data_IF_058811578647
#
_entry.id   IF_058811578647
#
_cell.length_a   1.000
_cell.length_b   1.000
_cell.length_c   1.000
_cell.angle_alpha   90.00
_cell.angle_beta   90.00
_cell.angle_gamma   90.00
#
_symmetry.space_group_name_H-M   'P 1'
#
loop_
_entity.id
_entity.type
_entity.pdbx_description
1 polymer ?
#
# COMPACT_ATOMS: atom_id res chain seq x y z
N UNK A 1 -1.01 -11.36 -13.24
CA UNK A 1 -0.87 -12.43 -12.59
C UNK A 1 -2.10 -12.69 -11.85
N UNK A 2 -2.07 -14.18 -12.57
CA UNK A 2 -3.84 -14.16 -11.20
C UNK A 2 -3.53 -15.42 -9.73
N UNK A 3 -2.51 -15.95 -9.64
CA UNK A 3 -2.48 -16.61 -8.49
C UNK A 3 -1.07 -16.13 -7.64
N UNK A 4 -1.19 -15.86 -6.09
CA UNK A 4 -0.50 -15.65 -5.15
C UNK A 4 0.65 -16.98 -5.46
N UNK A 5 2.36 -16.46 -5.18
CA UNK A 5 3.04 -17.73 -5.10
C UNK A 5 3.04 -18.93 -3.83
N UNK A 6 2.46 -18.00 -2.93
CA UNK A 6 1.93 -19.01 -2.30
C UNK A 6 0.63 -19.03 -2.00
N UNK A 7 -0.07 -20.56 -2.10
CA UNK A 7 -1.30 -20.41 -2.48
C UNK A 7 -2.62 -19.82 -1.63
N UNK A 8 -1.57 -20.52 0.04
CA UNK A 8 -2.92 -20.28 1.37
C UNK A 8 -3.19 -18.64 1.25
N UNK A 9 -2.57 -17.82 0.54
CA UNK A 9 -2.47 -16.25 0.35
C UNK A 9 -3.78 -15.99 -0.69
N UNK A 10 -4.03 -16.40 -1.79
CA UNK A 10 -5.25 -16.72 -2.12
C UNK A 10 -6.53 -16.59 -1.48
N UNK A 11 -6.48 -17.05 -0.10
CA UNK A 11 -7.78 -17.28 0.81
C UNK A 11 -8.01 -16.20 1.86
N UNK A 12 -7.49 -15.33 1.51
CA UNK A 12 -7.19 -14.29 2.07
C UNK A 12 -8.81 -13.01 1.75
N UNK A 13 -9.52 -13.52 2.86
CA UNK A 13 -10.64 -12.66 2.60
C UNK A 13 -10.36 -10.84 2.65
N UNK A 14 -10.78 -10.38 1.34
CA UNK A 14 -10.16 -9.14 0.78
C UNK A 14 -11.39 -8.19 0.89
N UNK A 15 -11.21 -7.05 1.74
CA UNK A 15 -12.66 -6.24 1.66
C UNK A 15 -12.68 -5.74 0.70
N UNK A 16 -11.95 -5.30 -0.26
CA UNK A 16 -11.88 -4.61 -1.54
C UNK A 16 -13.17 -3.33 -1.71
N UNK A 17 -13.33 -2.74 -0.46
CA UNK A 17 -14.05 -1.40 -0.66
C UNK A 17 -13.28 -0.59 -1.72
N UNK A 18 -14.27 -0.41 -2.55
CA UNK A 18 -13.92 0.70 -4.13
C UNK A 18 -13.76 2.12 -3.71
N UNK A 19 -14.21 2.73 -2.47
CA UNK A 19 -14.11 3.81 -1.90
C UNK A 19 -12.53 4.46 -1.60
N UNK A 20 -12.12 3.49 -0.80
CA UNK A 20 -11.32 3.43 -0.59
C UNK A 20 -10.16 3.48 -1.28
N UNK A 21 -10.19 2.21 -2.22
CA UNK A 21 -9.34 2.11 -3.83
C UNK A 21 -9.30 3.29 -4.29
N UNK A 22 -10.24 3.95 -4.34
CA UNK A 22 -10.67 5.64 -5.38
C UNK A 22 -9.37 6.22 -4.78
N UNK A 23 -9.88 6.48 -3.36
CA UNK A 23 -8.97 7.22 -2.37
C UNK A 23 -7.46 7.00 -2.29
N UNK A 24 -6.60 5.88 -2.50
CA UNK A 24 -5.95 5.40 -2.61
C UNK A 24 -4.80 5.71 -4.14
N UNK A 25 -5.61 5.54 -5.07
CA UNK A 25 -5.96 5.86 -6.67
C UNK A 25 -5.15 7.73 -6.59
N UNK A 26 -6.14 7.92 -6.28
CA UNK A 26 -6.11 9.75 -6.14
C UNK A 26 -5.27 10.14 -4.96
N UNK A 27 -4.57 9.68 -3.95
CA UNK A 27 -3.82 10.16 -3.18
C UNK A 27 -4.61 11.00 -1.82
N UNK A 28 -5.66 10.38 -1.87
CA UNK A 28 -6.96 11.38 -0.83
C UNK A 28 -7.06 10.34 0.70
N UNK A 29 -5.95 9.45 1.04
CA UNK A 29 -6.22 8.86 1.67
C UNK A 29 -5.95 9.19 3.63
N UNK A 30 -5.20 10.53 3.28
CA UNK A 30 -5.20 11.39 4.71
C UNK A 30 -3.88 10.67 5.23
N UNK A 31 -3.19 9.80 4.78
CA UNK A 31 -1.63 9.87 4.94
C UNK A 31 -0.67 10.35 3.88
N UNK A 32 -0.06 11.48 4.46
CA UNK A 32 0.83 12.34 3.73
C UNK A 32 1.76 11.69 2.89
N UNK A 33 2.47 10.91 3.23
CA UNK A 33 3.53 10.00 2.24
C UNK A 33 2.98 8.65 1.28
N UNK A 34 1.56 8.13 2.05
CA UNK A 34 0.73 7.49 0.76
C UNK A 34 0.40 8.50 -0.65
N UNK A 35 -0.27 9.66 0.20
CA UNK A 35 -0.95 10.50 -0.97
C UNK A 35 0.01 11.13 -2.09
N UNK A 36 1.20 11.70 -1.08
CA UNK A 36 2.68 12.06 -2.34
C UNK A 36 2.91 11.27 -3.09
N UNK A 37 3.25 10.00 -2.41
CA UNK A 37 3.59 9.11 -3.67
C UNK A 37 2.31 8.66 -4.71
N UNK A 38 1.25 8.82 -4.62
CA UNK A 38 0.46 8.48 -5.49
C UNK A 38 0.12 9.85 -5.95
N UNK A 39 0.57 10.93 -5.64
CA UNK A 39 0.22 12.21 -6.81
C UNK A 39 1.28 12.01 -7.59
N UNK A 40 2.62 11.90 -7.04
CA UNK A 40 3.66 11.30 -7.85
C UNK A 40 3.89 10.58 -8.99
N UNK A 41 2.94 9.19 -8.48
CA UNK A 41 2.76 8.38 -10.09
C UNK A 41 1.81 8.91 -11.09
N UNK A 42 0.86 9.31 -10.12
CA UNK A 42 -0.35 10.19 -11.19
C UNK A 42 0.49 11.15 -11.87
N UNK A 43 0.93 12.03 -11.47
CA UNK A 43 1.24 13.08 -12.48
C UNK A 43 2.72 12.92 -13.17
N UNK A 44 3.64 11.75 -12.94
CA UNK A 44 5.17 11.91 -13.55
C UNK A 44 4.65 10.67 -14.49
N UNK A 45 4.16 9.75 -13.61
CA UNK A 45 4.52 7.96 -13.97
C UNK A 45 5.56 7.33 -13.56
N UNK A 46 5.99 8.16 -12.65
CA UNK A 46 7.46 7.51 -11.65
C UNK A 46 6.78 7.79 -10.27
N UNK A 47 7.28 6.93 -9.55
CA UNK A 47 7.36 6.38 -8.05
C UNK A 47 8.81 6.23 -7.73
N UNK A 48 9.20 7.19 -6.69
CA UNK A 48 10.61 6.29 -5.76
C UNK A 48 10.42 4.58 -5.09
N UNK A 49 10.79 4.41 -5.25
CA UNK A 49 11.07 2.67 -5.11
C UNK A 49 10.72 2.27 -3.40
N UNK A 50 11.21 3.24 -2.10
CA UNK A 50 11.05 2.98 -1.13
C UNK A 50 9.37 3.13 -0.96
N UNK A 51 8.76 4.78 -1.77
CA UNK A 51 7.46 4.56 -1.49
C UNK A 51 6.30 4.10 -2.20
N UNK A 52 6.99 2.98 -3.28
CA UNK A 52 6.15 2.07 -4.13
C UNK A 52 6.08 1.09 -2.66
N UNK A 53 7.03 0.77 -2.33
CA UNK A 53 6.63 -0.71 -1.30
C UNK A 53 5.73 0.32 -0.08
N UNK A 54 5.72 1.29 0.22
CA UNK A 54 4.92 1.95 1.44
C UNK A 54 3.27 2.23 0.87
N UNK A 55 3.22 2.45 -0.28
CA UNK A 55 1.65 2.80 -0.94
C UNK A 55 0.94 1.42 -0.97
N UNK A 56 2.18 0.71 -1.55
CA UNK A 56 1.69 -0.45 -1.78
C UNK A 56 1.28 -1.54 -0.60
N UNK A 57 2.58 -1.41 0.55
CA UNK A 57 1.71 -2.10 1.86
C UNK A 57 0.42 -0.91 2.24
N UNK A 58 0.22 0.08 2.27
CA UNK A 58 -0.61 0.74 2.80
C UNK A 58 -2.34 -0.02 1.95
N UNK A 59 -2.16 -0.14 0.68
CA UNK A 59 -3.22 -0.92 -0.11
C UNK A 59 -3.26 -2.46 0.77
N UNK A 60 -2.66 -3.05 0.65
CA UNK A 60 -2.91 -4.52 1.16
C UNK A 60 -2.51 -4.95 2.82
N UNK A 61 -2.27 -3.97 3.20
CA UNK A 61 -1.97 -4.12 4.86
C UNK A 61 -2.66 -2.89 5.45
N UNK A 62 -3.24 -1.94 5.19
CA UNK A 62 -4.22 -0.67 6.05
C UNK A 62 -5.66 -0.81 5.41
N UNK A 63 -5.39 -0.98 4.12
CA UNK A 63 -7.14 -1.38 3.62
C UNK A 63 -7.48 -2.51 3.32
N UNK A 64 -6.58 -3.34 2.98
CA UNK A 64 -6.72 -4.80 3.11
C UNK A 64 -7.74 -5.23 2.29
N UNK A 65 -7.18 -4.91 0.72
CA UNK A 65 -7.59 -4.57 -0.43
C UNK A 65 -6.42 -5.61 -1.38
N UNK A 66 -7.20 -6.10 -2.38
CA UNK A 66 -6.54 -7.28 -2.88
C UNK A 66 -5.28 -6.62 -4.13
N UNK A 67 -3.67 -6.92 -3.71
CA UNK A 67 -2.85 -6.43 -4.38
C UNK A 67 -2.83 -6.36 -5.78
N UNK A 68 -3.78 -7.54 -6.38
CA UNK A 68 -3.94 -7.28 -8.41
C UNK A 68 -4.22 -5.94 -8.50
N UNK A 69 -5.32 -5.22 -7.19
CA UNK A 69 -5.95 -4.11 -7.57
C UNK A 69 -4.91 -3.25 -7.73
N UNK A 70 -3.76 -2.97 -7.15
CA UNK A 70 -2.91 -2.14 -6.82
C UNK A 70 -1.74 -2.15 -7.93
N UNK A 71 -1.55 -4.12 -7.95
CA UNK A 71 -0.62 -4.51 -9.51
C UNK A 71 -1.02 -4.03 -10.99
N UNK A 72 -2.44 -3.75 -11.28
CA UNK A 72 -3.11 -3.34 -12.10
C UNK A 72 -2.76 -1.93 -12.43
N UNK A 73 -3.38 -1.21 -11.14
CA UNK A 73 -2.90 -0.03 -11.25
C UNK A 73 -1.93 0.78 -11.61
N UNK A 74 -0.60 0.03 -11.14
CA UNK A 74 0.95 0.01 -11.28
C UNK A 74 1.03 0.22 -12.56
N UNK A 75 1.08 -0.97 -12.75
CA UNK A 75 0.72 -1.21 -14.71
C UNK A 75 0.49 -0.40 -15.39
N UNK A 76 -0.99 0.07 -15.41
CA UNK A 76 -1.19 1.51 -15.88
C UNK A 76 -0.68 3.17 -15.88
N UNK A 77 -0.14 3.15 -14.90
CA UNK A 77 0.60 4.81 -14.23
C UNK A 77 2.45 4.54 -14.66
N UNK A 78 2.75 3.54 -14.47
CA UNK A 78 4.64 3.23 -14.35
C UNK A 78 5.00 3.29 -15.69
N UNK A 79 6.19 4.55 -16.29
CA UNK A 79 6.35 4.36 -17.61
C UNK A 79 7.73 3.72 -17.40
N UNK A 80 8.31 3.02 -16.30
CA UNK A 80 9.23 2.48 -15.81
C UNK A 80 9.12 1.00 -15.35
N UNK A 81 7.99 0.87 -16.03
CA UNK A 81 7.44 -0.82 -15.59
C UNK A 81 7.90 -1.51 -16.46
N UNK A 82 7.81 -2.13 -15.21
CA UNK A 82 8.53 -3.75 -15.66
C UNK A 82 7.56 -4.64 -14.58
N UNK A 83 7.77 -6.05 -15.41
CA UNK A 83 6.57 -6.58 -14.59
C UNK A 83 7.22 -7.48 -13.94
N UNK A 84 8.45 -8.15 -13.63
CA UNK A 84 9.27 -9.06 -13.01
C UNK A 84 9.78 -8.37 -11.59
N UNK A 85 9.63 -6.86 -12.05
CA UNK A 85 10.04 -5.97 -10.59
C UNK A 85 8.90 -5.37 -9.76
N UNK A 86 7.84 -5.27 -10.42
CA UNK A 86 6.72 -5.30 -10.03
C UNK A 86 6.23 -6.06 -9.23
N UNK A 87 5.90 -7.22 -9.94
CA UNK A 87 4.82 -8.39 -9.15
C UNK A 87 5.22 -8.90 -8.51
N UNK A 88 6.96 -8.64 -7.59
CA UNK A 88 8.43 -9.10 -7.23
C UNK A 88 7.27 -8.04 -5.73
N UNK A 89 7.55 -6.75 -6.24
CA UNK A 89 7.08 -6.14 -4.85
C UNK A 89 6.11 -6.21 -4.45
N UNK A 90 4.76 -6.22 -5.55
CA UNK A 90 3.25 -6.49 -5.04
C UNK A 90 3.22 -7.53 -3.81
N UNK A 91 3.72 -9.18 -4.12
CA UNK A 91 3.76 -10.39 -3.59
C UNK A 91 4.84 -10.01 -2.50
N UNK A 92 6.06 -9.23 -2.76
CA UNK A 92 6.54 -9.48 -1.29
C UNK A 92 5.80 -8.12 -0.03
N UNK A 93 5.16 -7.17 -0.24
CA UNK A 93 4.21 -6.21 0.51
C UNK A 93 2.95 -7.06 0.62
N UNK A 94 2.44 -8.21 0.16
CA UNK A 94 1.57 -9.00 0.54
C UNK A 94 1.69 -9.69 1.39
N UNK A 95 3.25 -9.96 1.84
CA UNK A 95 3.40 -11.60 2.59
C UNK A 95 3.39 -12.78 1.40
N UNK A 96 3.23 -12.70 0.35
CA UNK A 96 2.80 -14.19 -0.65
C UNK A 96 3.72 -14.23 -1.15
N UNK A 97 5.11 -13.94 -1.69
CA UNK A 97 5.99 -13.99 -2.30
C UNK A 97 7.25 -14.92 -1.91
N UNK A 98 8.16 -15.38 -2.37
CA UNK A 98 9.35 -15.80 -1.94
C UNK A 98 9.50 -15.12 -1.13
N UNK A 99 10.41 -15.28 -0.06
CA UNK A 99 11.47 -14.52 0.90
C UNK A 99 10.66 -12.51 1.42
N UNK A 100 9.29 -13.10 1.38
CA UNK A 100 8.24 -12.02 1.65
C UNK A 100 8.68 -11.73 3.48
N UNK A 101 8.51 -10.39 3.53
CA UNK A 101 8.83 -9.74 4.56
C UNK A 101 7.38 -10.71 5.62
N UNK A 102 8.02 -10.81 7.08
CA UNK A 102 6.79 -11.29 7.76
C UNK A 102 6.11 -10.56 7.81
N UNK A 103 4.30 -11.21 7.15
CA UNK A 103 3.20 -10.50 7.34
C UNK A 103 2.90 -9.70 8.26
N UNK A 104 3.32 -10.31 9.63
CA UNK A 104 3.27 -8.96 10.77
C UNK A 104 4.38 -8.00 10.44
N UNK A 105 4.72 -7.73 9.86
CA UNK A 105 5.59 -6.55 9.15
C UNK A 105 4.85 -5.33 8.48
N UNK A 106 4.16 -4.37 9.09
CA UNK A 106 3.25 -3.42 8.85
C UNK A 106 3.84 -2.35 9.01
N UNK A 107 4.19 -1.53 8.18
CA UNK A 107 5.15 -0.33 7.99
C UNK A 107 3.63 0.64 8.72
N UNK A 108 4.38 1.63 9.84
CA UNK A 108 4.00 2.68 10.78
C UNK A 108 3.52 4.00 9.67
N UNK A 109 3.44 4.29 9.05
CA UNK A 109 3.11 5.53 8.16
C UNK A 109 4.27 6.94 8.80
N UNK A 110 3.94 6.95 10.06
CA UNK A 110 4.19 7.98 10.82
C UNK A 110 6.12 8.23 11.04
N UNK A 111 6.63 6.90 11.19
CA UNK A 111 7.43 6.19 11.53
C UNK A 111 8.36 6.23 10.12
N UNK A 112 7.49 6.04 8.77
CA UNK A 112 8.24 6.04 7.61
C UNK A 112 8.46 7.35 7.37
N UNK A 113 7.93 8.48 7.72
CA UNK A 113 8.10 9.96 7.25
C UNK A 113 9.14 10.43 8.61
N UNK A 114 8.97 10.22 9.77
CA UNK A 114 10.61 10.65 10.49
C UNK A 114 11.94 10.07 9.73
N UNK A 115 11.82 8.71 9.72
CA UNK A 115 12.88 7.93 8.60
C UNK A 115 13.78 8.41 7.60
N UNK A 116 12.21 8.79 6.53
CA UNK A 116 12.79 8.91 4.82
C UNK A 116 12.26 10.01 4.63
N UNK A 117 11.55 11.28 4.88
CA UNK A 117 11.05 12.32 4.87
C UNK A 117 10.77 13.39 6.54
N UNK A 118 12.39 13.47 7.26
CA UNK A 118 12.11 13.99 8.39
C UNK A 118 11.29 15.82 8.08
N UNK A 119 11.93 16.28 6.84
CA UNK A 119 12.15 17.67 6.61
C UNK A 119 10.67 18.12 5.97
N UNK A 120 9.72 17.01 5.72
CA UNK A 120 8.54 17.09 4.86
C UNK A 120 8.66 17.42 3.26
N UNK A 121 9.70 17.29 2.73
CA UNK A 121 10.14 18.07 1.04
C UNK A 121 9.62 17.23 0.26
N UNK A 122 9.53 15.77 0.39
CA UNK A 122 8.68 14.81 -0.29
C UNK A 122 7.36 15.27 -0.40
N UNK A 123 6.84 15.30 0.77
CA UNK A 123 4.93 15.42 1.42
C UNK A 123 4.59 16.79 0.77
N UNK A 124 5.69 18.15 1.15
CA UNK A 124 5.08 19.32 0.45
C UNK A 124 5.26 19.91 -0.96
N UNK A 125 6.17 18.54 -1.36
CA UNK A 125 6.24 18.75 -3.31
C UNK A 125 4.65 18.26 -3.51
N UNK A 126 3.99 17.12 -3.23
CA UNK A 126 3.25 16.30 -3.93
C UNK A 126 1.73 16.74 -3.02
N UNK A 127 1.91 17.23 -1.88
CA UNK A 127 0.57 17.49 -1.35
C UNK A 127 0.85 18.68 -0.14
N UNK A 128 0.86 19.52 -1.54
CA UNK A 128 1.46 21.18 -0.51
C UNK A 128 0.33 21.81 0.31
N UNK A 129 -1.21 20.97 0.21
CA UNK A 129 -1.56 21.71 1.45
C UNK A 129 -1.60 20.67 2.24
N UNK A 130 -0.67 19.79 2.69
CA UNK A 130 -0.40 18.90 3.88
C UNK A 130 -0.48 20.03 4.65
N UNK A 131 -1.10 19.51 6.46
CA UNK A 131 -1.26 20.44 7.34
C UNK A 131 -2.37 21.39 7.44
N UNK A 132 -3.05 21.88 5.86
CA UNK A 132 -3.95 22.68 5.98
C UNK A 132 -5.94 21.94 6.59
N UNK A 133 -6.31 22.64 7.14
CA UNK A 133 -7.90 22.02 7.46
C UNK A 133 -8.10 21.80 6.38
N UNK A 134 -7.66 21.90 5.03
CA UNK A 134 -8.24 21.15 3.93
C UNK A 134 -7.56 19.58 3.47
N UNK A 135 -6.99 19.45 3.92
CA UNK A 135 -6.27 18.10 4.06
C UNK A 135 -7.35 16.87 4.45
N UNK A 136 -7.56 15.96 3.70
CA UNK A 136 -8.38 14.81 4.08
C UNK A 136 -7.64 14.36 5.76
N UNK A 137 -8.70 13.66 6.35
CA UNK A 137 -8.50 12.91 7.30
C UNK A 137 -8.22 11.56 7.24
N UNK A 138 -7.52 10.65 8.05
CA UNK A 138 -6.94 9.40 7.36
C UNK A 138 -8.45 8.52 7.58
N UNK A 139 -8.35 7.84 5.91
CA UNK A 139 -9.35 6.81 6.27
C UNK A 139 -9.54 5.74 6.66
N UNK A 140 -9.08 5.55 7.80
CA UNK A 140 -8.59 4.44 8.24
C UNK A 140 -7.59 4.43 9.59
N UNK A 141 -7.44 4.12 10.23
CA UNK A 141 -7.18 4.59 12.01
C UNK A 141 -6.05 2.92 11.34
N UNK A 142 -4.38 3.14 11.66
CA UNK A 142 -3.09 2.41 12.03
C UNK A 142 -3.73 1.23 12.98
N UNK A 143 -3.86 1.10 13.98
CA UNK A 143 -3.89 0.53 15.02
C UNK A 143 -5.04 -0.84 14.88
N UNK A 144 -6.13 -0.16 14.37
CA UNK A 144 -7.25 -1.44 13.89
C UNK A 144 -6.75 -1.42 12.42
N UNK A 145 -6.34 -1.58 11.58
CA UNK A 145 -6.07 -1.49 10.69
C UNK A 145 -4.41 -2.43 10.33
N UNK A 146 -4.22 -2.65 10.89
CA UNK A 146 -3.29 -3.80 11.67
C UNK A 146 -3.42 -4.89 12.42
N UNK A 147 -4.54 -4.75 13.22
CA UNK A 147 -5.19 -5.79 13.95
C UNK A 147 -5.74 -6.68 12.75
N UNK A 148 -6.79 -5.52 11.97
CA UNK A 148 -7.86 -6.53 11.05
C UNK A 148 -6.87 -7.43 10.12
N UNK A 149 -5.50 -6.90 9.92
CA UNK A 149 -4.69 -7.87 8.80
C UNK A 149 -3.81 -9.02 9.38
N UNK A 150 -3.71 -8.59 10.66
CA UNK A 150 -3.24 -9.58 11.38
C UNK A 150 -4.36 -11.04 11.82
N UNK A 151 -5.81 -10.15 12.15
CA UNK A 151 -6.85 -11.16 12.21
C UNK A 151 -6.80 -12.23 10.72
N UNK A 152 -6.74 -11.35 9.36
CA UNK A 152 -7.52 -12.05 8.19
C UNK A 152 -6.66 -13.10 7.73
N UNK A 153 -5.29 -12.69 8.21
CA UNK A 153 -3.97 -13.57 7.48
C UNK A 153 -3.99 -14.58 8.81
N UNK A 154 -4.31 -14.74 9.66
CA UNK A 154 -4.19 -15.65 10.78
C UNK A 154 -5.61 -16.67 10.21
N UNK A 155 -6.29 -16.34 9.85
CA UNK A 155 -7.74 -16.77 9.13
C UNK A 155 -7.39 -17.69 8.27
N UNK A 156 -6.97 -17.06 7.54
CA UNK A 156 -6.40 -17.98 6.18
C UNK A 156 -5.41 -19.05 6.28
N UNK A 157 -4.49 -18.74 7.17
CA UNK A 157 -3.37 -19.68 7.77
C UNK A 157 -4.08 -20.55 8.30
N UNK A 158 -5.22 -20.62 9.58
CA UNK A 158 -5.75 -21.91 10.36
C UNK A 158 -6.33 -22.94 9.51
N UNK A 159 -6.95 -22.31 8.23
CA UNK A 159 -7.77 -23.32 7.62
C UNK A 159 -6.97 -24.74 7.11
N UNK A 160 -5.74 -24.93 7.52
CA UNK A 160 -4.95 -26.05 7.43
C UNK A 160 -5.36 -27.38 8.67
N UNK A 161 -5.93 -27.30 9.57
CA UNK A 161 -6.12 -27.96 10.35
C UNK A 161 -7.68 -28.69 10.35
#
# INVERSE_FOLDING_TARGET
>A
VQNSYKPVFDRIAWRNNQEEFTAWCQGKTGYPLVDAGMRELNATGFMHNRVRMLVGSFLVKHLLIDWRWGEAYFAQKLFDFELSSNVGNWQWVAGSGIDAAPYFRIFNPEEQIKKFDQDHKYIRRWVPEYQEFTYPKPIVDHKMARERFLQAHKAAASILN
#
